data_IF_248863246353
#
_entry.id   IF_248863246353
#
_cell.length_a   1.000
_cell.length_b   1.000
_cell.length_c   1.000
_cell.angle_alpha   90.00
_cell.angle_beta   90.00
_cell.angle_gamma   90.00
#
_symmetry.space_group_name_H-M   'P 1'
#
loop_
_entity.id
_entity.type
_entity.pdbx_description
1 polymer ?
#
# COMPACT_ATOMS: atom_id res chain seq x y z
N UNK A 1 -3.55 -52.66 -14.24
CA UNK A 1 -4.34 -52.09 -14.46
C UNK A 1 -4.02 -50.86 -13.51
N UNK A 2 -3.87 -49.88 -13.97
CA UNK A 2 -3.22 -48.92 -12.96
C UNK A 2 -3.85 -47.65 -12.71
N UNK A 3 -4.30 -47.76 -11.10
CA UNK A 3 -5.51 -46.67 -10.93
C UNK A 3 -4.52 -45.81 -10.43
N UNK A 4 -4.50 -44.62 -11.30
CA UNK A 4 -4.19 -43.45 -11.24
C UNK A 4 -5.32 -42.44 -10.40
N UNK A 5 -4.79 -42.38 -9.08
CA UNK A 5 -5.36 -41.71 -8.00
C UNK A 5 -5.24 -40.32 -8.31
N UNK A 6 -5.65 -39.68 -8.76
CA UNK A 6 -5.42 -37.96 -8.80
C UNK A 6 -6.50 -37.32 -7.52
N UNK A 7 -5.63 -37.24 -6.53
CA UNK A 7 -6.40 -36.92 -5.18
C UNK A 7 -6.78 -35.72 -5.66
N UNK A 8 -7.92 -34.93 -6.14
CA UNK A 8 -8.56 -34.18 -6.44
C UNK A 8 -8.58 -33.22 -5.06
N UNK A 9 -8.37 -32.38 -4.10
CA UNK A 9 -8.60 -31.66 -3.29
C UNK A 9 -10.46 -31.01 -3.61
N UNK A 10 -11.07 -31.11 -2.79
CA UNK A 10 -12.47 -30.68 -3.05
C UNK A 10 -12.42 -29.16 -3.06
N UNK A 11 -13.29 -28.77 -4.56
CA UNK A 11 -13.38 -27.24 -4.59
C UNK A 11 -13.80 -26.34 -3.93
N UNK A 12 -14.41 -26.95 -2.84
CA UNK A 12 -14.95 -26.22 -1.56
C UNK A 12 -13.93 -25.87 -0.73
N UNK A 13 -12.62 -26.83 -0.14
CA UNK A 13 -11.91 -26.48 0.59
C UNK A 13 -10.75 -25.95 -0.14
N UNK A 14 -10.71 -25.84 -1.81
CA UNK A 14 -9.86 -24.79 -2.02
C UNK A 14 -10.16 -23.19 -2.34
N UNK A 15 -11.83 -23.09 -2.17
CA UNK A 15 -12.05 -21.58 -2.17
C UNK A 15 -11.59 -21.51 -0.84
N UNK A 16 -12.47 -21.74 0.50
CA UNK A 16 -11.74 -21.45 1.99
C UNK A 16 -10.62 -21.09 2.02
N UNK A 17 -9.49 -21.97 1.78
CA UNK A 17 -7.62 -21.80 1.70
C UNK A 17 -7.68 -20.52 0.55
N UNK A 18 -8.24 -20.09 -0.18
CA UNK A 18 -7.90 -19.08 -0.68
C UNK A 18 -8.28 -17.60 -0.26
N UNK A 19 -9.35 -17.84 0.03
CA UNK A 19 -10.23 -16.63 0.73
C UNK A 19 -9.32 -16.65 2.46
N UNK A 20 -9.17 -17.31 2.76
CA UNK A 20 -8.26 -17.30 4.28
C UNK A 20 -6.36 -16.58 3.64
N UNK A 21 -6.20 -16.98 2.73
CA UNK A 21 -4.69 -16.75 2.02
C UNK A 21 -5.25 -15.21 1.13
N UNK A 22 -6.47 -14.56 1.30
CA UNK A 22 -6.37 -13.18 0.41
C UNK A 22 -6.62 -12.71 1.90
N UNK A 23 -7.27 -12.68 2.54
CA UNK A 23 -7.55 -12.78 4.00
C UNK A 23 -6.12 -11.81 4.91
N UNK A 24 -5.83 -13.07 5.10
CA UNK A 24 -3.86 -12.81 5.62
C UNK A 24 -2.92 -11.87 5.22
N UNK A 25 -3.37 -11.96 3.57
CA UNK A 25 -2.22 -11.03 2.89
C UNK A 25 -2.38 -9.88 2.55
N UNK A 26 -4.10 -9.10 3.38
CA UNK A 26 -5.08 -7.32 3.14
C UNK A 26 -4.52 -7.22 4.56
N UNK A 27 -4.21 -8.01 5.47
CA UNK A 27 -3.65 -7.99 6.84
C UNK A 27 -2.21 -7.44 6.92
N UNK A 28 -1.74 -8.43 6.53
CA UNK A 28 -0.38 -8.10 6.41
C UNK A 28 -0.36 -6.72 5.69
N UNK A 29 -0.34 -6.57 4.39
CA UNK A 29 -0.47 -5.15 3.86
C UNK A 29 -0.95 -4.23 4.09
N UNK A 30 -2.12 -4.42 4.92
CA UNK A 30 -2.69 -3.32 5.69
C UNK A 30 -1.66 -2.72 6.85
N UNK A 31 -0.90 -3.57 7.57
CA UNK A 31 0.22 -3.21 8.94
C UNK A 31 1.35 -3.12 8.35
N UNK A 32 1.74 -3.16 6.53
CA UNK A 32 3.06 -2.52 5.86
C UNK A 32 2.76 -0.92 5.76
N UNK A 33 1.71 -1.00 4.91
CA UNK A 33 0.82 0.53 4.72
C UNK A 33 1.32 0.85 5.66
N UNK A 34 0.55 0.86 7.15
CA UNK A 34 0.87 1.30 8.01
C UNK A 34 1.79 1.85 8.62
N UNK A 35 2.97 0.82 8.85
CA UNK A 35 3.85 1.24 8.82
C UNK A 35 4.95 2.10 8.00
N UNK A 36 4.92 1.82 7.00
CA UNK A 36 5.84 2.34 5.92
C UNK A 36 5.62 4.10 5.31
N UNK A 37 4.34 4.10 5.70
CA UNK A 37 3.28 5.40 4.72
C UNK A 37 2.75 6.21 6.04
N UNK A 38 2.33 5.58 6.99
CA UNK A 38 1.32 6.16 8.01
C UNK A 38 2.12 6.72 9.58
N UNK A 39 3.35 5.64 9.53
CA UNK A 39 4.33 5.73 11.13
C UNK A 39 5.62 5.71 10.82
N UNK A 40 6.09 6.16 9.37
CA UNK A 40 7.41 6.62 9.08
C UNK A 40 7.48 8.25 8.65
N UNK A 41 7.85 8.63 9.91
CA UNK A 41 8.24 10.44 10.00
C UNK A 41 9.61 10.27 8.79
N UNK A 42 9.35 11.69 8.55
CA UNK A 42 10.62 11.80 7.90
C UNK A 42 12.22 11.91 8.67
N UNK A 43 11.95 12.05 9.84
CA UNK A 43 13.49 11.71 10.76
C UNK A 43 13.81 10.37 10.74
N UNK A 44 12.71 8.90 10.66
CA UNK A 44 12.85 7.71 10.74
C UNK A 44 13.52 7.67 9.46
N UNK A 45 13.02 8.09 7.94
CA UNK A 45 14.12 7.95 6.63
C UNK A 45 14.84 8.59 6.73
N UNK A 46 15.61 9.52 7.33
CA UNK A 46 17.24 9.81 7.73
C UNK A 46 18.10 8.71 8.61
N UNK A 47 17.06 8.28 9.51
CA UNK A 47 17.74 7.62 10.64
C UNK A 47 18.13 6.14 9.80
N UNK A 48 17.37 5.85 9.30
CA UNK A 48 17.64 4.40 8.50
C UNK A 48 18.45 4.37 7.18
N UNK A 49 18.74 5.39 6.92
CA UNK A 49 19.55 5.88 5.67
C UNK A 49 21.05 5.72 6.63
N UNK A 50 21.33 6.23 7.38
CA UNK A 50 22.87 6.37 8.58
C UNK A 50 23.40 5.38 9.24
N UNK A 51 22.32 4.43 9.63
CA UNK A 51 22.60 2.95 10.47
C UNK A 51 21.83 2.21 10.66
N UNK A 52 22.22 1.00 11.19
CA UNK A 52 21.32 -0.33 11.25
C UNK A 52 20.48 0.06 12.37
N UNK A 53 20.16 0.59 13.67
CA UNK A 53 19.54 1.19 14.24
C UNK A 53 18.01 1.78 13.97
N UNK A 54 18.36 2.81 12.40
CA UNK A 54 16.95 3.06 12.01
C UNK A 54 16.39 2.27 11.61
N UNK A 55 16.91 1.42 10.87
CA UNK A 55 16.37 0.11 10.20
C UNK A 55 15.85 -0.81 11.18
N UNK A 56 16.49 -0.92 12.25
CA UNK A 56 15.63 -1.96 13.21
C UNK A 56 14.42 -1.30 13.67
N UNK A 57 14.57 0.06 13.87
CA UNK A 57 13.65 0.78 14.48
C UNK A 57 12.18 0.72 13.90
N UNK A 58 12.48 1.21 12.18
CA UNK A 58 11.44 1.22 11.41
C UNK A 58 10.91 -0.42 11.00
N UNK A 59 11.50 -1.30 10.87
CA UNK A 59 11.17 -2.72 10.94
C UNK A 59 10.34 -3.18 12.56
N UNK A 60 10.61 -2.97 13.60
CA UNK A 60 9.79 -2.84 14.62
C UNK A 60 8.63 -2.05 14.44
N UNK A 61 8.26 -1.12 13.91
CA UNK A 61 7.18 -0.32 13.79
C UNK A 61 6.38 -1.23 13.02
N UNK A 62 7.18 -1.76 11.56
CA UNK A 62 6.13 -2.57 10.86
C UNK A 62 5.37 -3.52 11.30
N UNK A 63 6.65 -4.60 12.43
CA UNK A 63 6.30 -5.84 12.98
C UNK A 63 5.12 -5.50 14.18
N UNK A 64 5.19 -4.34 14.71
CA UNK A 64 3.92 -4.20 15.27
C UNK A 64 2.76 -3.31 14.72
N UNK A 65 2.94 -3.03 13.52
CA UNK A 65 1.91 -2.90 12.79
C UNK A 65 0.95 -3.87 12.34
N UNK A 66 1.90 -4.93 11.54
CA UNK A 66 1.46 -6.34 11.21
C UNK A 66 0.83 -6.99 12.45
N UNK A 67 1.96 -7.48 13.23
CA UNK A 67 1.36 -8.05 14.29
C UNK A 67 -0.62 -7.46 14.82
N UNK A 68 -0.32 -6.10 15.12
CA UNK A 68 -1.85 -5.32 15.59
C UNK A 68 -2.51 -6.11 14.75
N UNK A 69 -2.66 -5.62 12.92
CA UNK A 69 -3.43 -6.42 12.15
C UNK A 69 -4.33 -7.95 12.35
N UNK A 70 -3.46 -8.42 12.56
CA UNK A 70 -3.59 -9.85 12.41
C UNK A 70 -3.49 -10.81 13.93
N UNK A 71 -3.91 -9.84 14.98
CA UNK A 71 -3.87 -9.93 17.08
C UNK A 71 -5.11 -10.70 17.08
N UNK A 72 -5.61 -10.88 17.11
CA UNK A 72 -7.17 -12.34 16.50
C UNK A 72 -6.88 -13.58 16.25
N UNK A 73 -5.46 -13.42 15.58
CA UNK A 73 -5.40 -15.30 14.57
C UNK A 73 -3.86 -15.24 15.17
N UNK A 74 -3.63 -14.07 16.16
CA UNK A 74 -1.74 -14.89 16.31
C UNK A 74 -1.36 -15.80 16.78
N UNK A 75 -2.10 -16.80 17.36
CA UNK A 75 -1.58 -17.48 17.75
C UNK A 75 -1.45 -19.05 16.88
N UNK A 76 -1.83 -18.55 15.24
CA UNK A 76 -1.79 -18.80 14.09
C UNK A 76 -0.54 -18.62 13.03
N UNK A 77 -1.13 -16.94 13.14
CA UNK A 77 -0.30 -15.94 12.25
C UNK A 77 0.88 -15.46 12.65
N UNK A 78 1.40 -15.75 13.58
CA UNK A 78 2.72 -15.16 14.51
C UNK A 78 3.59 -15.43 13.64
N UNK A 79 3.96 -16.60 12.86
CA UNK A 79 5.48 -16.97 11.48
C UNK A 79 5.11 -16.10 10.87
N UNK A 80 3.84 -15.58 10.33
CA UNK A 80 3.96 -14.86 9.45
C UNK A 80 4.69 -13.44 9.70
N UNK A 81 4.32 -12.81 11.10
CA UNK A 81 4.67 -11.67 11.53
C UNK A 81 5.90 -11.71 11.45
N UNK A 82 6.81 -12.71 11.75
CA UNK A 82 8.12 -13.08 11.94
C UNK A 82 9.27 -13.34 10.26
N UNK A 83 8.21 -13.78 9.59
CA UNK A 83 8.71 -13.40 8.24
C UNK A 83 8.74 -12.63 7.50
N UNK A 84 7.85 -11.32 7.61
CA UNK A 84 7.47 -10.09 7.14
C UNK A 84 8.39 -9.36 7.72
N UNK A 85 8.72 -9.54 9.13
CA UNK A 85 9.81 -8.77 10.03
C UNK A 85 10.98 -8.51 8.58
N UNK A 86 11.33 -9.70 8.36
CA UNK A 86 12.56 -10.69 8.52
C UNK A 86 12.83 -10.24 6.52
N UNK A 87 11.52 -10.44 5.61
CA UNK A 87 11.45 -9.76 4.63
C UNK A 87 11.58 -7.75 4.47
N UNK A 88 11.12 -7.80 5.63
CA UNK A 88 11.66 -5.81 5.51
C UNK A 88 12.53 -5.42 5.64
N UNK A 89 13.26 -6.22 6.53
CA UNK A 89 14.60 -5.96 6.86
C UNK A 89 15.37 -5.68 5.91
N UNK A 90 15.43 -7.29 4.99
CA UNK A 90 16.28 -7.15 4.15
C UNK A 90 15.90 -6.86 2.71
N UNK A 91 14.78 -5.91 2.13
CA UNK A 91 14.48 -5.24 1.60
C UNK A 91 14.58 -3.75 1.42
N UNK A 92 14.44 -3.50 2.82
CA UNK A 92 15.21 -2.29 3.34
C UNK A 92 16.49 -2.19 2.95
N UNK A 93 17.09 -3.47 3.89
CA UNK A 93 18.53 -2.96 3.98
C UNK A 93 18.84 -2.85 1.95
N UNK A 94 18.69 -4.04 1.09
CA UNK A 94 18.81 -3.53 -0.24
C UNK A 94 18.11 -2.33 -0.95
N UNK A 95 17.41 -1.78 -0.50
CA UNK A 95 16.63 -0.67 -1.15
C UNK A 95 17.56 0.81 -0.58
N UNK A 96 18.05 0.76 0.63
CA UNK A 96 19.33 1.36 0.86
C UNK A 96 20.00 1.42 0.23
N UNK A 97 21.27 0.34 0.36
CA UNK A 97 21.87 -0.40 -0.85
C UNK A 97 21.90 0.46 -2.06
N UNK A 98 21.17 0.01 -2.83
CA UNK A 98 20.50 0.39 -4.20
C UNK A 98 20.28 1.76 -4.24
N UNK A 99 20.23 2.67 -3.47
CA UNK A 99 19.95 4.11 -3.18
C UNK A 99 21.59 4.66 -3.30
N UNK A 100 22.11 4.08 -2.53
CA UNK A 100 23.84 4.42 -2.72
C UNK A 100 24.59 4.67 -4.10
N UNK A 101 23.92 3.09 -4.48
CA UNK A 101 25.33 3.01 -5.49
C UNK A 101 24.63 3.29 -7.00
N UNK A 102 23.60 3.33 -7.01
CA UNK A 102 22.71 3.44 -8.99
C UNK A 102 22.27 5.04 -8.62
N UNK A 103 22.56 5.10 -10.21
CA UNK A 103 21.98 6.45 -10.75
C UNK A 103 20.34 6.25 -11.26
N UNK A 104 19.46 5.37 -10.73
CA UNK A 104 18.46 5.35 -11.09
C UNK A 104 17.83 5.95 -10.59
N UNK A 105 16.58 6.20 -11.35
CA UNK A 105 15.12 7.29 -11.12
C UNK A 105 14.29 7.14 -9.81
N UNK A 106 14.36 8.33 -8.39
CA UNK A 106 14.21 7.92 -7.07
C UNK A 106 12.43 7.30 -7.99
N UNK A 107 11.62 7.32 -8.59
CA UNK A 107 10.39 6.74 -8.92
C UNK A 107 10.75 5.16 -9.59
N UNK A 108 11.78 4.53 -10.17
CA UNK A 108 11.84 3.85 -10.58
C UNK A 108 12.38 2.78 -9.25
N UNK A 109 13.15 3.30 -8.15
CA UNK A 109 13.72 2.60 -7.22
C UNK A 109 12.60 2.19 -6.23
N UNK A 110 11.61 3.20 -6.17
CA UNK A 110 10.98 3.51 -5.14
C UNK A 110 9.78 2.01 -5.90
N UNK A 111 9.25 2.43 -6.86
CA UNK A 111 8.27 1.32 -7.64
C UNK A 111 8.85 -0.19 -7.45
N UNK A 112 10.12 -0.09 -7.60
CA UNK A 112 10.55 -1.22 -7.02
C UNK A 112 10.78 -1.97 -5.62
N UNK A 113 10.84 -0.86 -4.82
CA UNK A 113 10.88 -1.62 -3.51
C UNK A 113 9.57 -1.94 -2.84
N UNK A 114 8.45 -1.50 -3.84
CA UNK A 114 7.26 -1.56 -3.26
C UNK A 114 6.32 -2.94 -4.10
N UNK A 115 7.10 -3.22 -4.94
CA UNK A 115 6.81 -4.63 -5.96
C UNK A 115 7.54 -5.51 -4.71
N UNK A 116 8.76 -5.32 -4.40
CA UNK A 116 9.51 -6.18 -3.15
C UNK A 116 8.41 -6.56 -2.39
N UNK A 117 8.03 -5.78 -1.50
CA UNK A 117 7.32 -5.62 -0.40
C UNK A 117 5.82 -6.35 -0.49
N UNK A 118 5.02 -5.82 -1.54
CA UNK A 118 3.83 -6.57 -2.31
C UNK A 118 3.99 -8.35 -2.60
N UNK A 119 5.26 -8.60 -3.29
CA UNK A 119 5.70 -9.82 -3.72
C UNK A 119 5.69 -10.38 -2.31
N UNK A 120 6.87 -10.24 -1.43
CA UNK A 120 6.87 -10.93 -0.27
C UNK A 120 6.08 -11.15 0.36
N UNK A 121 4.86 -10.42 0.66
CA UNK A 121 3.81 -10.42 1.35
C UNK A 121 3.00 -11.53 0.62
N UNK A 122 2.76 -11.75 -0.15
CA UNK A 122 1.71 -12.92 -1.41
C UNK A 122 2.26 -13.83 -0.95
N UNK A 123 3.85 -14.21 -0.88
CA UNK A 123 4.32 -15.34 -1.06
C UNK A 123 4.12 -15.92 0.40
N UNK A 124 4.31 -14.94 1.86
CA UNK A 124 4.26 -15.56 2.75
C UNK A 124 3.23 -15.41 3.30
N UNK A 125 1.90 -14.83 3.11
CA UNK A 125 0.56 -15.32 2.64
C UNK A 125 0.31 -16.70 2.23
N UNK A 126 0.58 -17.02 0.81
CA UNK A 126 0.56 -17.96 0.25
C UNK A 126 0.98 -19.71 0.59
N UNK A 127 2.60 -19.24 1.57
CA UNK A 127 2.80 -20.41 1.74
C UNK A 127 2.93 -20.68 2.76
N UNK A 128 2.57 -19.56 4.23
CA UNK A 128 1.87 -20.01 5.62
C UNK A 128 0.69 -20.06 5.94
N UNK A 129 -0.05 -20.03 5.10
CA UNK A 129 -1.60 -20.03 5.09
C UNK A 129 -2.10 -20.17 6.87
N UNK A 130 -1.93 -19.42 7.57
CA UNK A 130 -1.87 -19.27 8.89
C UNK A 130 -3.67 -18.65 8.67
N UNK A 131 -4.05 -17.86 8.19
CA UNK A 131 -5.01 -17.38 8.41
C UNK A 131 -6.10 -18.45 8.73
N UNK A 132 -7.26 -17.61 9.38
CA UNK A 132 -8.62 -18.30 9.09
C UNK A 132 -9.63 -16.92 8.63
N UNK A 133 -10.94 -17.20 9.23
CA UNK A 133 -12.02 -16.37 8.71
C UNK A 133 -11.23 -14.89 8.57
N UNK A 134 -12.13 -13.78 7.45
CA UNK A 134 -11.15 -12.44 7.86
C UNK A 134 -11.68 -12.05 9.07
N UNK A 135 -10.50 -11.27 9.59
CA UNK A 135 -10.40 -10.57 10.79
C UNK A 135 -9.93 -9.57 10.83
N UNK A 136 -9.66 -8.61 11.30
CA UNK A 136 -9.36 -6.85 11.28
C UNK A 136 -9.38 -6.86 12.95
N UNK A 137 -7.67 -7.14 13.69
CA UNK A 137 -6.87 -6.93 14.69
C UNK A 137 -8.50 -7.96 15.61
N UNK A 138 -9.19 -7.26 16.34
CA UNK A 138 -9.79 -8.72 17.27
C UNK A 138 -11.01 -8.75 16.53
N UNK A 139 -11.69 -8.15 15.58
CA UNK A 139 -12.97 -8.26 14.65
C UNK A 139 -13.26 -8.72 13.76
N UNK A 140 -13.88 -9.78 13.72
CA UNK A 140 -14.55 -10.52 12.15
C UNK A 140 -14.65 -9.45 11.30
N UNK A 141 -14.43 -9.59 10.37
CA UNK A 141 -14.28 -8.44 9.04
C UNK A 141 -14.34 -9.53 7.47
N UNK A 142 -14.45 -8.42 6.82
CA UNK A 142 -14.85 -8.98 4.97
C UNK A 142 -13.85 -8.70 4.76
N UNK A 143 -13.26 -8.95 3.38
CA UNK A 143 -12.38 -8.88 2.43
C UNK A 143 -12.42 -7.95 1.70
N UNK A 144 -14.38 -7.73 1.69
CA UNK A 144 -14.19 -6.20 1.04
C UNK A 144 -13.99 -5.20 1.85
N UNK A 145 -14.25 -4.93 3.48
CA UNK A 145 -14.05 -4.15 4.10
C UNK A 145 -12.21 -3.78 4.47
N UNK A 146 -11.20 -5.00 4.70
CA UNK A 146 -9.78 -5.12 4.09
C UNK A 146 -9.34 -4.72 3.31
N UNK A 147 -10.27 -4.96 1.75
CA UNK A 147 -9.59 -3.93 0.86
C UNK A 147 -9.86 -2.78 0.53
N UNK A 148 -10.83 -2.26 1.15
CA UNK A 148 -11.02 -1.02 0.82
C UNK A 148 -10.31 -0.35 2.33
N UNK A 149 -10.07 -0.87 2.78
CA UNK A 149 -8.74 -0.02 3.85
C UNK A 149 -7.62 0.07 3.29
N UNK A 150 -6.96 -0.81 2.97
CA UNK A 150 -5.81 -0.88 2.13
C UNK A 150 -5.86 0.23 1.15
N UNK A 151 -7.08 0.05 0.19
CA UNK A 151 -7.28 0.96 -1.23
C UNK A 151 -6.85 2.23 -0.20
N UNK A 152 -7.95 2.59 0.47
CA UNK A 152 -7.31 4.44 1.31
C UNK A 152 -6.46 4.65 1.82
N UNK A 153 -5.80 3.70 2.21
CA UNK A 153 -4.14 3.92 2.60
C UNK A 153 -3.37 4.36 1.64
N UNK A 154 -3.50 3.17 1.00
CA UNK A 154 -2.82 3.09 -1.05
C UNK A 154 -3.04 4.67 -1.43
N UNK A 155 -4.10 4.96 -1.78
CA UNK A 155 -4.49 6.29 -2.41
C UNK A 155 -4.06 7.36 -2.07
N UNK A 156 -4.45 7.21 -0.56
CA UNK A 156 -3.89 8.50 0.45
C UNK A 156 -2.58 8.82 -0.02
N UNK A 157 -1.67 7.65 0.92
CA UNK A 157 -0.28 7.63 1.60
C UNK A 157 0.37 7.70 0.59
N UNK A 158 0.39 6.54 0.16
CA UNK A 158 1.49 6.27 -1.11
C UNK A 158 1.07 6.96 -2.66
N UNK A 159 -0.14 7.43 -2.56
CA UNK A 159 -0.33 8.28 -3.82
C UNK A 159 0.09 9.71 -3.15
N UNK A 160 0.59 10.06 -2.18
CA UNK A 160 1.28 11.82 -1.84
C UNK A 160 2.36 10.94 -2.43
N UNK A 161 3.36 10.08 -2.09
CA UNK A 161 4.50 10.05 -2.40
C UNK A 161 4.64 9.86 -3.87
N UNK A 162 3.75 9.34 -4.57
CA UNK A 162 3.90 9.12 -5.77
C UNK A 162 3.84 10.32 -6.49
N UNK A 163 2.62 11.20 -6.56
CA UNK A 163 2.64 11.70 -6.85
C UNK A 163 3.67 12.75 -6.79
N UNK A 164 4.62 13.18 -5.82
CA UNK A 164 6.26 13.46 -5.74
C UNK A 164 7.12 13.25 -6.76
N UNK A 165 7.19 11.73 -6.82
CA UNK A 165 7.98 11.15 -7.46
C UNK A 165 7.69 11.41 -8.62
N UNK A 166 6.45 11.38 -9.59
CA UNK A 166 6.07 11.72 -10.53
C UNK A 166 6.82 12.77 -11.06
N UNK A 167 6.12 13.78 -10.10
CA UNK A 167 6.89 15.20 -10.27
C UNK A 167 8.47 15.27 -10.87
N UNK A 168 8.94 15.03 -9.58
CA UNK A 168 10.40 15.24 -9.50
C UNK A 168 11.09 14.46 -11.02
N UNK A 169 10.21 12.64 -11.70
CA UNK A 169 10.66 12.79 -12.74
C UNK A 169 10.33 13.34 -13.80
N UNK A 170 9.34 13.92 -14.17
CA UNK A 170 8.52 14.96 -14.86
C UNK A 170 9.10 16.35 -15.06
N UNK A 171 9.62 16.89 -13.78
CA UNK A 171 9.96 18.29 -13.87
C UNK A 171 11.62 18.61 -14.45
N UNK A 172 12.33 17.57 -13.74
CA UNK A 172 13.87 17.40 -13.16
C UNK A 172 13.97 18.31 -12.19
N UNK A 173 13.23 18.65 -11.38
CA UNK A 173 13.21 19.25 -10.46
C UNK A 173 14.41 18.83 -9.64
N UNK A 174 15.26 20.79 -9.11
CA UNK A 174 15.83 20.53 -8.30
C UNK A 174 15.77 20.36 -6.84
N UNK A 175 14.98 19.20 -6.41
CA UNK A 175 14.81 18.61 -5.25
C UNK A 175 15.87 17.99 -4.71
N UNK A 176 16.21 18.59 -3.33
CA UNK A 176 17.43 18.15 -2.59
C UNK A 176 17.96 16.45 -2.90
N UNK A 177 19.01 15.82 -3.22
CA UNK A 177 19.06 14.16 -3.46
C UNK A 177 18.34 13.56 -2.81
N UNK A 178 17.63 14.15 -1.57
CA UNK A 178 17.12 13.33 -0.75
C UNK A 178 16.13 14.43 0.07
N UNK A 179 15.09 14.60 -0.86
CA UNK A 179 13.78 15.24 -0.29
C UNK A 179 12.98 14.39 0.95
N UNK A 180 12.96 15.71 1.93
CA UNK A 180 11.67 15.01 3.10
C UNK A 180 10.37 15.29 2.94
N UNK A 181 9.27 14.45 2.61
CA UNK A 181 7.81 15.15 2.13
C UNK A 181 7.59 14.96 3.48
N UNK A 182 7.51 16.50 3.40
CA UNK A 182 6.84 17.53 4.99
C UNK A 182 5.07 16.96 5.26
N UNK A 183 4.63 17.41 6.40
CA UNK A 183 3.20 17.17 6.11
C UNK A 183 3.03 18.49 6.32
N UNK A 184 2.32 18.83 5.68
CA UNK A 184 1.94 20.27 5.24
C UNK A 184 -0.03 20.16 4.64
N UNK A 185 -0.84 20.74 5.00
CA UNK A 185 -2.00 21.36 4.59
C UNK A 185 -1.89 21.03 3.17
N UNK A 186 -1.52 21.15 2.40
CA UNK A 186 -1.51 20.89 0.92
C UNK A 186 -2.05 19.41 0.74
N UNK A 187 -0.72 18.58 0.97
CA UNK A 187 -0.69 17.34 1.25
C UNK A 187 -1.93 16.74 2.11
N UNK A 188 -2.30 17.06 3.29
CA UNK A 188 -3.72 16.80 4.18
C UNK A 188 -4.35 16.86 3.28
N UNK A 189 -4.54 17.63 2.23
CA UNK A 189 -5.84 18.21 1.49
C UNK A 189 -5.55 17.26 0.15
N UNK A 190 -4.56 16.91 -0.37
CA UNK A 190 -4.70 15.67 -1.06
C UNK A 190 -4.73 14.14 -1.01
N UNK A 191 -4.39 13.85 0.61
CA UNK A 191 -4.77 12.89 1.23
C UNK A 191 -6.76 12.61 1.52
N UNK A 192 -6.87 14.19 1.66
CA UNK A 192 -8.75 13.66 1.87
C UNK A 192 -9.55 13.53 0.97
N UNK A 193 -8.73 14.46 -0.26
CA UNK A 193 -9.30 14.37 -1.92
C UNK A 193 -9.18 12.95 -2.28
N UNK A 194 -8.49 12.10 -2.27
CA UNK A 194 -8.23 10.57 -2.78
C UNK A 194 -8.68 10.15 -2.22
N UNK A 195 -8.22 9.88 -0.41
CA UNK A 195 -9.53 9.07 -0.07
C UNK A 195 -11.04 9.22 -0.10
N UNK A 196 -11.68 10.12 0.03
CA UNK A 196 -12.84 10.88 -0.08
C UNK A 196 -13.27 10.64 -1.77
N UNK A 197 -12.01 10.51 -2.93
CA UNK A 197 -12.76 10.05 -3.64
C UNK A 197 -12.80 8.52 -4.21
N UNK A 198 -12.26 7.83 -3.40
CA UNK A 198 -12.07 6.34 -3.38
C UNK A 198 -13.50 6.20 -2.66
N UNK A 199 -13.60 6.32 -1.80
CA UNK A 199 -14.67 6.01 -0.89
C UNK A 199 -15.70 6.49 -1.72
N UNK A 200 -16.58 7.87 -2.04
CA UNK A 200 -17.33 8.39 -3.05
C UNK A 200 -17.62 7.22 -3.93
N UNK A 201 -16.63 6.59 -4.58
CA UNK A 201 -16.64 6.01 -6.09
C UNK A 201 -16.95 4.49 -5.44
N UNK A 202 -16.96 4.04 -3.89
CA UNK A 202 -17.22 2.74 -4.20
C UNK A 202 -19.02 2.67 -3.00
N UNK A 203 -19.22 3.97 -2.42
CA UNK A 203 -20.37 3.67 -2.04
C UNK A 203 -21.56 4.40 -2.74
N UNK A 204 -21.15 5.09 -3.50
CA UNK A 204 -22.44 5.75 -4.21
C UNK A 204 -22.85 4.86 -5.62
N UNK A 205 -24.07 5.27 -6.16
CA UNK A 205 -24.83 4.43 -7.36
C UNK A 205 -23.71 4.82 -8.69
N UNK A 206 -23.05 5.80 -9.09
CA UNK A 206 -22.22 5.83 -10.12
C UNK A 206 -20.56 6.22 -9.53
N UNK A 207 -19.35 5.08 -9.93
CA UNK A 207 -18.36 5.73 -9.24
C UNK A 207 -17.67 6.91 -9.60
N UNK A 208 -18.60 7.74 -10.76
CA UNK A 208 -18.21 8.86 -11.74
C UNK A 208 -18.38 10.08 -10.61
N UNK A 209 -19.03 9.96 -9.81
CA UNK A 209 -19.16 10.62 -8.43
C UNK A 209 -18.08 11.22 -7.49
N UNK A 210 -17.29 10.07 -7.78
CA UNK A 210 -16.05 10.40 -6.56
C UNK A 210 -15.18 11.14 -7.94
N UNK A 211 -15.02 10.98 -9.27
CA UNK A 211 -13.91 12.05 -10.21
C UNK A 211 -14.28 13.27 -9.26
N UNK A 212 -15.23 13.64 -9.33
CA UNK A 212 -15.89 15.18 -8.66
C UNK A 212 -14.92 15.97 -7.62
N UNK A 213 -14.67 15.01 -6.52
CA UNK A 213 -13.63 15.65 -5.48
C UNK A 213 -12.57 15.97 -6.25
N UNK A 214 -11.90 15.68 -7.20
CA UNK A 214 -10.80 16.44 -8.30
C UNK A 214 -10.77 17.68 -9.04
N UNK A 215 -12.13 18.19 -8.93
CA UNK A 215 -12.56 19.33 -10.21
C UNK A 215 -12.13 20.46 -9.47
N UNK A 216 -12.39 20.52 -8.42
CA UNK A 216 -12.25 21.57 -7.56
C UNK A 216 -10.11 21.92 -7.54
N UNK A 217 -9.59 21.12 -7.68
CA UNK A 217 -8.14 21.03 -7.87
C UNK A 217 -7.70 21.33 -9.52
N UNK A 218 -8.58 20.64 -9.99
CA UNK A 218 -8.38 21.10 -11.54
C UNK A 218 -8.61 21.99 -12.04
N UNK A 219 -9.90 22.49 -11.61
CA UNK A 219 -9.98 24.12 -11.73
C UNK A 219 -9.05 24.94 -11.44
N UNK A 220 -8.86 24.94 -9.91
CA UNK A 220 -7.82 25.87 -9.65
C UNK A 220 -6.13 25.85 -10.44
N UNK A 221 -6.08 24.97 -10.86
CA UNK A 221 -4.74 24.37 -11.91
C UNK A 221 -4.32 25.55 -13.10
N UNK A 222 -5.73 25.38 -13.59
CA UNK A 222 -5.85 26.42 -14.76
C UNK A 222 -6.24 27.94 -14.48
N UNK A 223 -6.11 28.70 -13.73
CA UNK A 223 -5.95 29.69 -12.94
C UNK A 223 -3.66 29.74 -12.76
N UNK A 224 -3.31 28.88 -12.24
CA UNK A 224 -1.94 28.52 -12.02
C UNK A 224 -0.92 28.87 -12.98
N UNK A 225 0.51 29.05 -13.33
CA UNK A 225 1.35 29.07 -13.86
C UNK A 225 2.67 27.93 -13.41
N UNK A 226 3.25 27.87 -14.99
CA UNK A 226 4.79 26.81 -14.53
C UNK A 226 4.08 26.13 -13.09
N UNK A 227 5.22 25.52 -12.32
CA UNK A 227 5.73 24.69 -11.51
C UNK A 227 4.46 24.56 -10.75
N UNK A 228 3.69 25.51 -10.15
CA UNK A 228 2.19 25.74 -9.09
C UNK A 228 1.54 25.12 -10.19
N UNK A 229 1.25 25.04 -10.98
CA UNK A 229 0.07 24.55 -12.27
C UNK A 229 0.09 22.80 -12.86
N UNK A 230 1.64 23.11 -12.72
CA UNK A 230 2.25 21.52 -13.26
C UNK A 230 1.77 20.25 -11.67
N UNK A 231 2.40 20.74 -10.39
CA UNK A 231 1.88 20.31 -9.11
C UNK A 231 0.20 19.66 -9.09
N UNK A 232 -0.24 20.64 -9.42
CA UNK A 232 -2.03 20.21 -9.12
C UNK A 232 -2.70 19.60 -9.96
N UNK A 233 -1.89 19.69 -11.38
CA UNK A 233 -2.46 18.65 -12.23
C UNK A 233 -1.41 17.23 -12.34
N UNK A 234 -0.46 17.07 -11.86
CA UNK A 234 0.07 16.08 -11.33
C UNK A 234 -0.23 14.69 -10.00
N UNK A 235 -0.73 15.39 -9.44
CA UNK A 235 -1.36 15.36 -8.00
C UNK A 235 -2.89 14.85 -8.27
N UNK A 236 -4.00 15.79 -9.06
CA UNK A 236 -4.87 15.32 -9.69
C UNK A 236 -4.68 13.92 -10.17
N UNK A 237 -3.87 14.15 -11.61
CA UNK A 237 -3.66 12.77 -12.61
C UNK A 237 -3.49 11.30 -11.92
N UNK A 238 -2.27 11.74 -10.86
CA UNK A 238 -1.71 10.77 -9.91
C UNK A 238 -2.52 9.89 -8.99
N UNK A 239 -3.51 10.86 -8.50
CA UNK A 239 -4.74 10.61 -7.67
C UNK A 239 -5.89 9.94 -7.85
N UNK A 240 -6.00 10.58 -9.17
CA UNK A 240 -7.19 9.69 -10.02
C UNK A 240 -6.69 8.52 -11.01
N UNK A 241 -6.16 8.27 -11.35
CA UNK A 241 -4.76 6.68 -11.87
C UNK A 241 -4.99 6.18 -10.48
N UNK A 242 -4.99 6.44 -9.62
CA UNK A 242 -4.71 5.38 -8.01
C UNK A 242 -6.06 4.88 -7.81
N UNK A 243 -7.24 5.96 -7.44
CA UNK A 243 -8.52 6.10 -7.12
C UNK A 243 -9.01 5.14 -8.82
N UNK A 244 -8.86 4.87 -9.76
CA UNK A 244 -9.52 4.41 -10.52
C UNK A 244 -9.41 2.75 -10.35
N UNK A 245 -7.99 2.06 -10.30
CA UNK A 245 -7.21 1.18 -10.15
C UNK A 245 -8.25 0.68 -8.93
N UNK A 246 -8.09 1.42 -7.96
CA UNK A 246 -8.06 0.24 -6.52
C UNK A 246 -9.80 0.25 -6.64
N UNK A 247 -10.56 1.23 -6.76
CA UNK A 247 -12.03 0.98 -6.90
C UNK A 247 -12.32 0.09 -8.05
N UNK A 248 -11.52 -0.39 -9.51
CA UNK A 248 -11.45 -1.20 -9.93
C UNK A 248 -11.52 -2.57 -9.34
N UNK A 249 -10.40 -3.13 -8.81
CA UNK A 249 -9.50 -4.34 -7.75
C UNK A 249 -10.44 -3.95 -6.66
N UNK A 250 -10.97 -3.34 -6.08
CA UNK A 250 -11.80 -3.59 -4.63
C UNK A 250 -13.37 -4.44 -5.46
N UNK A 251 -14.25 -3.41 -6.31
CA UNK A 251 -15.30 -3.89 -6.55
C UNK A 251 -15.36 -5.68 -7.35
N UNK A 252 -14.29 -5.97 -8.25
CA UNK A 252 -13.55 -7.09 -8.07
C UNK A 252 -13.83 -8.21 -7.49
N UNK A 253 -13.04 -7.65 -6.09
CA UNK A 253 -13.44 -8.36 -4.79
C UNK A 253 -14.52 -8.59 -4.35
N UNK A 254 -15.34 -7.36 -3.94
CA UNK A 254 -16.51 -7.37 -3.66
C UNK A 254 -17.92 -8.24 -4.49
N UNK A 255 -17.48 -8.24 -5.60
CA UNK A 255 -18.34 -9.47 -6.64
C UNK A 255 -18.18 -10.65 -6.46
N UNK A 256 -16.63 -11.18 -6.24
CA UNK A 256 -16.38 -12.39 -6.07
C UNK A 256 -16.58 -12.96 -5.06
N UNK A 257 -17.26 -12.19 -3.53
CA UNK A 257 -17.88 -12.35 -2.38
C UNK A 257 -18.84 -13.05 -2.29
N UNK A 258 -20.07 -12.64 -3.40
CA UNK A 258 -21.32 -12.32 -3.46
C UNK A 258 -22.18 -13.93 -4.47
#
# INVERSE_FOLDING_TARGET
MVHNGSIGVPTKVRGDRLEACVALFLALFLGHLLGDFVFQPGRLVVAKRHGYRGMLLHTGIITTCTAFMVLGQISRTWPAVVAVALAHLGIEHLSVRARRIRQASGLALFLLDQALHIVSLAIIAAVLNGGGEPSLVLWASSIALMATLCGIVTVAFLGSILAFEVRVATMGDSAPPEPILKLDLLRIYGFAERAGALLVGLVSPSPALGLLLFVPRAAYALALRGERRTRQLTEAAVGLTLCCIAWALITVLKGTGS
#
